data_IF_201921704605
#
_entry.id   IF_201921704605
#
_cell.length_a   1.000
_cell.length_b   1.000
_cell.length_c   1.000
_cell.angle_alpha   90.00
_cell.angle_beta   90.00
_cell.angle_gamma   90.00
#
_symmetry.space_group_name_H-M   'P 1'
#
loop_
_entity.id
_entity.type
_entity.pdbx_description
1 polymer ?
#
# COMPACT_ATOMS: atom_id res chain seq x y z
N UNK A 1 -13.91 13.01 -2.64
CA UNK A 1 -13.64 13.72 -3.04
C UNK A 1 -11.98 13.39 -3.09
N UNK A 2 -11.12 13.71 -2.01
CA UNK A 2 -9.61 14.09 -2.28
C UNK A 2 -9.28 12.25 -2.12
N UNK A 3 -9.71 11.33 -1.88
CA UNK A 3 -9.42 9.72 -2.44
C UNK A 3 -9.65 9.81 -3.78
N UNK A 4 -10.12 10.24 -4.52
CA UNK A 4 -10.62 10.44 -5.84
C UNK A 4 -9.55 10.76 -6.36
N UNK A 5 -8.81 12.02 -6.30
CA UNK A 5 -8.19 13.12 -7.18
C UNK A 5 -6.56 12.21 -6.76
N UNK A 6 -6.25 12.11 -5.67
CA UNK A 6 -5.07 10.94 -5.44
C UNK A 6 -5.51 9.82 -6.45
N UNK A 7 -6.08 9.17 -6.57
CA UNK A 7 -6.11 7.68 -7.24
C UNK A 7 -5.89 7.96 -8.56
N UNK A 8 -6.38 9.74 -9.59
CA UNK A 8 -5.89 9.89 -10.50
C UNK A 8 -4.82 9.99 -10.94
N UNK A 9 -3.90 11.01 -9.67
CA UNK A 9 -2.45 11.27 -9.93
C UNK A 9 -1.75 9.65 -9.99
N UNK A 10 -2.24 8.47 -9.40
CA UNK A 10 -1.06 7.57 -9.13
C UNK A 10 -1.85 6.54 -10.40
N UNK A 11 -2.82 7.10 -11.23
CA UNK A 11 -2.60 5.69 -12.29
C UNK A 11 -2.17 6.84 -13.41
N UNK A 12 -2.46 8.24 -13.56
CA UNK A 12 -1.62 8.96 -14.60
C UNK A 12 -0.52 8.54 -14.47
N UNK A 13 0.94 8.67 -13.32
CA UNK A 13 2.35 8.38 -13.02
C UNK A 13 2.42 7.01 -13.76
N UNK A 14 1.34 5.83 -13.29
CA UNK A 14 1.79 4.58 -13.47
C UNK A 14 1.24 4.37 -15.01
N UNK A 15 0.76 5.06 -16.37
CA UNK A 15 0.30 4.95 -17.34
C UNK A 15 1.36 4.96 -17.99
N UNK A 16 2.28 6.30 -17.96
CA UNK A 16 3.24 6.72 -18.53
C UNK A 16 4.12 5.66 -19.24
N UNK A 17 4.70 4.98 -17.95
CA UNK A 17 6.03 4.16 -18.33
C UNK A 17 5.35 2.84 -18.68
N UNK A 18 3.92 2.83 -18.96
CA UNK A 18 3.14 1.45 -20.10
C UNK A 18 3.49 1.78 -21.52
N UNK A 19 3.26 3.38 -21.19
CA UNK A 19 3.48 3.87 -22.61
C UNK A 19 4.80 3.87 -23.29
N UNK A 20 5.57 4.04 -22.44
CA UNK A 20 6.97 3.97 -23.11
C UNK A 20 7.57 5.86 -22.81
N UNK A 21 6.35 6.57 -22.33
CA UNK A 21 6.83 7.49 -21.78
C UNK A 21 7.11 8.00 -20.80
N UNK A 22 8.14 8.95 -20.70
CA UNK A 22 8.78 9.62 -18.87
C UNK A 22 8.04 10.71 -17.89
N UNK A 23 7.13 10.37 -17.41
CA UNK A 23 6.77 11.68 -16.61
C UNK A 23 7.33 12.36 -15.72
N UNK A 24 8.17 13.48 -16.00
CA UNK A 24 9.11 14.55 -15.34
C UNK A 24 8.49 14.98 -14.31
N UNK A 25 7.83 14.55 -13.36
CA UNK A 25 6.85 15.69 -12.57
C UNK A 25 7.14 14.83 -11.26
N UNK A 26 8.80 15.57 -11.05
CA UNK A 26 8.85 15.20 -9.04
C UNK A 26 8.71 16.46 -8.89
N UNK A 27 8.81 16.10 -7.71
CA UNK A 27 8.11 17.31 -6.37
C UNK A 27 9.28 16.62 -4.96
N UNK A 28 10.26 17.51 -4.66
CA UNK A 28 11.44 16.98 -4.03
C UNK A 28 11.85 15.70 -4.41
N UNK A 29 12.14 15.61 -5.30
CA UNK A 29 13.13 14.29 -5.80
C UNK A 29 12.12 12.98 -5.85
N UNK A 30 10.86 12.92 -5.97
CA UNK A 30 9.96 12.25 -5.56
C UNK A 30 8.79 12.42 -6.74
N UNK A 31 8.14 11.28 -7.12
CA UNK A 31 7.13 11.75 -8.27
C UNK A 31 5.82 12.20 -7.67
N UNK A 32 4.72 13.24 -8.16
CA UNK A 32 3.39 12.83 -7.73
C UNK A 32 2.64 11.46 -7.55
N UNK A 33 2.72 10.90 -8.29
CA UNK A 33 2.47 9.69 -7.39
C UNK A 33 2.86 8.57 -6.54
N UNK A 34 4.21 9.04 -6.31
CA UNK A 34 4.97 8.68 -4.43
C UNK A 34 4.04 9.67 -3.74
N UNK A 35 4.14 10.95 -3.74
CA UNK A 35 3.20 11.99 -3.23
C UNK A 35 1.79 11.31 -2.90
N UNK A 36 1.27 10.71 -3.86
CA UNK A 36 -0.45 10.53 -3.61
C UNK A 36 -0.49 9.59 -2.66
N UNK A 37 0.67 8.28 -2.88
CA UNK A 37 0.35 7.39 -2.28
C UNK A 37 0.84 7.76 -0.48
N UNK A 38 1.74 8.74 -0.21
CA UNK A 38 2.09 8.99 1.40
C UNK A 38 1.17 9.56 1.93
N UNK A 39 0.06 10.25 0.78
CA UNK A 39 -1.37 11.29 1.11
C UNK A 39 -2.23 10.21 1.66
N UNK A 40 -2.20 8.93 0.80
CA UNK A 40 -3.41 7.98 1.16
C UNK A 40 -3.09 7.48 2.44
N UNK A 41 -1.98 7.01 2.54
CA UNK A 41 -1.49 6.69 3.98
C UNK A 41 -1.89 7.62 4.96
N UNK A 42 -1.15 8.57 5.24
CA UNK A 42 -1.51 9.74 6.33
C UNK A 42 -2.81 9.78 6.71
N UNK A 43 -4.30 9.85 5.74
CA UNK A 43 -5.53 10.03 5.56
C UNK A 43 -6.23 8.88 6.40
N UNK A 44 -5.65 7.36 5.58
CA UNK A 44 -5.84 6.19 6.09
C UNK A 44 -5.66 6.16 7.93
N UNK A 45 -4.39 6.63 8.51
CA UNK A 45 -3.85 6.40 9.49
C UNK A 45 -5.17 7.37 10.64
N UNK A 46 -5.33 8.56 9.87
CA UNK A 46 -6.41 9.21 10.49
C UNK A 46 -7.70 8.62 10.91
N UNK A 47 -8.29 8.10 9.60
CA UNK A 47 -9.47 7.96 10.01
C UNK A 47 -9.75 6.38 10.72
N UNK A 48 -8.36 5.42 10.76
CA UNK A 48 -9.09 4.49 10.99
C UNK A 48 -8.63 4.49 12.59
N UNK A 49 -7.79 5.50 12.63
CA UNK A 49 -7.46 5.95 14.85
C UNK A 49 -9.23 6.82 15.05
N UNK A 50 -9.61 7.41 13.93
CA UNK A 50 -11.11 7.96 14.52
C UNK A 50 -12.50 7.00 14.43
N UNK A 51 -12.07 5.89 13.57
CA UNK A 51 -13.23 4.81 13.74
C UNK A 51 -13.11 4.03 14.98
N UNK A 52 -11.75 4.23 15.56
CA UNK A 52 -11.32 3.44 16.71
C UNK A 52 -11.71 3.61 17.68
N UNK A 53 -12.01 4.57 18.23
CA UNK A 53 -12.72 5.49 19.21
C UNK A 53 -14.04 5.34 19.69
N UNK A 54 -15.27 4.99 17.88
CA UNK A 54 -16.29 5.17 17.51
C UNK A 54 -17.25 3.84 17.41
N UNK A 55 -16.21 2.95 17.29
CA UNK A 55 -16.45 1.52 16.70
C UNK A 55 -15.59 0.28 17.76
N UNK A 56 -16.20 -0.65 17.06
CA UNK A 56 -15.68 -2.23 17.47
C UNK A 56 -14.44 -2.14 16.18
N UNK A 57 -12.92 -2.27 16.57
CA UNK A 57 -12.23 -1.77 15.83
C UNK A 57 -11.74 -3.54 14.42
N UNK A 58 -12.10 -4.43 14.88
CA UNK A 58 -12.28 -5.93 14.77
C UNK A 58 -12.99 -5.73 13.42
N UNK A 59 -14.44 -5.42 13.53
CA UNK A 59 -15.30 -5.69 12.45
C UNK A 59 -15.44 -4.56 11.01
N UNK A 60 -14.40 -3.48 11.78
CA UNK A 60 -14.15 -2.90 10.56
C UNK A 60 -12.49 -3.30 9.40
N UNK A 61 -11.79 -3.82 10.37
CA UNK A 61 -11.06 -4.41 9.57
C UNK A 61 -11.38 -5.32 8.95
N UNK A 62 -12.09 -6.24 9.26
CA UNK A 62 -12.63 -7.47 8.37
C UNK A 62 -12.63 -7.20 7.47
N UNK A 63 -13.66 -6.10 7.18
CA UNK A 63 -14.24 -5.62 5.88
C UNK A 63 -13.48 -5.05 5.09
N UNK A 64 -12.85 -4.42 5.21
CA UNK A 64 -11.75 -3.70 5.10
C UNK A 64 -10.68 -4.97 4.16
N UNK A 65 -10.05 -5.78 5.02
CA UNK A 65 -9.19 -7.06 4.91
C UNK A 65 -9.75 -7.53 3.42
N UNK A 66 -11.30 -8.13 3.80
CA UNK A 66 -11.88 -9.06 2.45
C UNK A 66 -12.11 -8.09 1.10
N UNK A 67 -12.20 -7.23 1.33
CA UNK A 67 -12.58 -5.82 0.43
C UNK A 67 -11.08 -6.12 -0.37
N UNK A 68 -9.97 -5.47 0.30
CA UNK A 68 -8.97 -5.76 -0.34
C UNK A 68 -8.49 -6.88 -1.05
N UNK A 69 -8.25 -8.01 -0.28
CA UNK A 69 -8.30 -9.27 -0.99
C UNK A 69 -9.16 -9.75 -2.03
N UNK A 70 -10.07 -9.49 -2.01
CA UNK A 70 -11.24 -10.14 -2.71
C UNK A 70 -10.73 -9.36 -4.16
N UNK A 71 -10.36 -7.74 -4.16
CA UNK A 71 -10.54 -7.34 -5.26
C UNK A 71 -9.05 -7.36 -5.74
N UNK A 72 -7.98 -7.65 -5.05
CA UNK A 72 -6.24 -8.42 -5.72
C UNK A 72 -6.59 -9.44 -5.94
N UNK A 73 -7.33 -10.32 -5.84
CA UNK A 73 -7.48 -12.29 -6.28
C UNK A 73 -8.22 -12.05 -7.82
N UNK A 74 -9.46 -11.30 -7.60
CA UNK A 74 -9.81 -10.59 -8.70
C UNK A 74 -9.01 -9.90 -10.10
N UNK A 75 -7.80 -9.27 -9.48
CA UNK A 75 -7.36 -8.29 -10.65
C UNK A 75 -6.23 -9.87 -11.07
N UNK A 76 -5.26 -10.32 -10.24
CA UNK A 76 -4.26 -11.30 -10.49
C UNK A 76 -4.88 -12.42 -11.43
N UNK A 77 -6.44 -12.62 -11.20
CA UNK A 77 -7.21 -14.10 -12.10
C UNK A 77 -7.18 -13.52 -13.12
N UNK A 78 -8.11 -12.10 -13.19
CA UNK A 78 -8.05 -11.65 -14.53
C UNK A 78 -6.86 -11.47 -15.74
N UNK A 79 -5.52 -11.14 -14.71
CA UNK A 79 -4.73 -10.51 -15.46
C UNK A 79 -4.25 -12.18 -16.25
N UNK A 80 -3.90 -13.33 -15.41
CA UNK A 80 -3.55 -14.19 -15.63
C UNK A 80 -4.41 -14.96 -16.50
N UNK A 81 -5.57 -14.92 -16.56
CA UNK A 81 -5.99 -16.61 -17.29
C UNK A 81 -7.17 -15.09 -18.21
N UNK A 82 -7.18 -13.91 -18.26
CA UNK A 82 -7.63 -13.15 -19.47
C UNK A 82 -6.97 -12.59 -20.13
N UNK A 83 -5.76 -11.31 -19.47
CA UNK A 83 -5.43 -10.51 -20.68
C UNK A 83 -4.04 -11.46 -20.97
N UNK A 84 -3.23 -12.42 -19.79
CA UNK A 84 -1.94 -13.35 -20.21
C UNK A 84 -2.34 -13.95 -21.68
N UNK A 85 -3.41 -14.72 -21.65
CA UNK A 85 -3.79 -15.39 -23.65
C UNK A 85 -3.91 -14.70 -24.21
N UNK A 86 -4.88 -13.53 -23.85
CA UNK A 86 -5.03 -12.38 -24.82
C UNK A 86 -3.94 -11.71 -25.29
N UNK A 87 -2.91 -11.07 -24.69
CA UNK A 87 -1.81 -10.67 -25.40
C UNK A 87 -0.54 -11.79 -25.95
N UNK A 88 -0.75 -13.10 -25.61
CA UNK A 88 -0.21 -13.86 -26.02
C UNK A 88 -0.39 -14.33 -27.65
N UNK A 89 -1.76 -14.25 -27.92
CA UNK A 89 -2.93 -14.30 -29.16
C UNK A 89 -2.00 -13.26 -30.13
N UNK A 90 -2.22 -11.92 -29.34
CA UNK A 90 -1.92 -10.44 -30.25
C UNK A 90 -0.85 -10.57 -30.80
N UNK A 91 0.22 -11.62 -30.11
CA UNK A 91 1.66 -11.41 -30.19
C UNK A 91 2.20 -12.34 -31.44
N UNK A 92 0.80 -13.33 -31.67
CA UNK A 92 0.84 -14.33 -33.02
C UNK A 92 0.99 -15.49 -32.49
N UNK A 93 1.21 -16.28 -31.11
CA UNK A 93 1.53 -17.00 -30.22
C UNK A 93 0.60 -17.80 -29.74
N UNK A 94 0.93 -19.52 -30.20
CA UNK A 94 0.29 -20.25 -29.20
C UNK A 94 -0.41 -20.31 -27.72
N UNK A 95 -1.69 -20.33 -26.94
CA UNK A 95 -2.24 -20.32 -25.57
C UNK A 95 -1.10 -21.68 -25.16
N UNK A 96 -0.73 -22.96 -26.24
CA UNK A 96 0.27 -23.57 -25.12
C UNK A 96 1.49 -23.15 -24.63
N UNK A 97 2.15 -22.03 -25.75
CA UNK A 97 3.44 -21.29 -24.96
C UNK A 97 3.30 -21.14 -23.65
N UNK A 98 1.99 -20.35 -22.82
CA UNK A 98 1.80 -19.83 -21.71
C UNK A 98 2.44 -21.24 -20.39
N UNK A 99 2.13 -22.30 -20.81
CA UNK A 99 2.29 -23.59 -20.17
C UNK A 99 3.40 -23.98 -20.11
N UNK A 100 4.77 -23.64 -21.29
CA UNK A 100 5.84 -23.82 -21.46
C UNK A 100 6.95 -22.99 -20.67
N UNK A 101 6.37 -21.95 -20.15
CA UNK A 101 6.90 -20.77 -19.59
C UNK A 101 7.52 -20.83 -18.14
N UNK A 102 8.71 -20.23 -18.00
CA UNK A 102 9.03 -20.92 -16.29
C UNK A 102 8.30 -20.08 -14.88
N UNK A 103 6.93 -19.36 -15.76
CA UNK A 103 5.90 -18.74 -14.76
C UNK A 103 4.91 -18.83 -15.55
N UNK A 104 3.74 -19.70 -15.29
CA UNK A 104 2.92 -20.15 -16.05
C UNK A 104 1.59 -19.03 -15.43
N UNK A 105 0.33 -19.06 -15.68
CA UNK A 105 -0.65 -17.92 -15.31
C UNK A 105 -0.89 -18.43 -14.00
N UNK A 106 -1.22 -19.84 -13.73
CA UNK A 106 -1.20 -20.46 -12.43
C UNK A 106 -0.43 -20.13 -11.14
N UNK A 107 1.02 -19.98 -11.85
CA UNK A 107 2.10 -20.14 -10.98
C UNK A 107 1.97 -18.73 -10.79
N UNK A 108 1.64 -17.79 -11.48
CA UNK A 108 1.54 -16.47 -11.35
C UNK A 108 0.40 -16.35 -10.38
N UNK A 109 -0.56 -16.47 -10.52
CA UNK A 109 -1.67 -16.89 -9.52
C UNK A 109 -1.75 -16.79 -8.04
N UNK A 110 -1.22 -18.08 -7.84
CA UNK A 110 -1.04 -18.90 -6.30
C UNK A 110 0.71 -18.29 -6.20
N UNK A 111 1.52 -18.09 -7.14
CA UNK A 111 2.96 -16.95 -6.32
C UNK A 111 2.40 -16.10 -5.62
N UNK A 112 1.32 -15.34 -6.45
CA UNK A 112 1.11 -14.24 -5.62
C UNK A 112 -0.27 -13.89 -4.70
N UNK A 113 -0.56 -15.13 -4.63
CA UNK A 113 -2.05 -15.19 -3.86
C UNK A 113 -2.52 -14.14 -2.31
N UNK A 114 -1.16 -14.33 -1.84
CA UNK A 114 -1.20 -14.36 -0.74
C UNK A 114 -0.51 -12.60 -0.08
N UNK A 115 -1.39 -11.73 -1.33
CA UNK A 115 -0.78 -10.25 -1.33
C UNK A 115 0.88 -10.21 -1.78
N UNK A 116 1.27 -11.40 -1.34
CA UNK A 116 3.02 -11.30 -1.73
C UNK A 116 3.63 -11.82 -3.23
N UNK A 117 4.07 -10.67 -3.80
CA UNK A 117 4.38 -10.58 -5.28
C UNK A 117 5.45 -11.60 -5.49
N UNK A 118 5.50 -12.90 -5.73
CA UNK A 118 6.72 -13.58 -6.13
C UNK A 118 6.85 -13.75 -7.41
N UNK A 119 6.08 -13.57 -8.61
CA UNK A 119 6.54 -13.07 -9.43
C UNK A 119 5.78 -11.87 -10.16
N UNK A 120 6.44 -11.23 -10.74
CA UNK A 120 5.85 -9.58 -11.73
C UNK A 120 5.09 -9.82 -12.91
N UNK A 121 5.54 -11.19 -13.58
CA UNK A 121 5.52 -10.82 -15.29
C UNK A 121 5.09 -13.00 -15.30
N UNK A 122 4.45 -12.89 -16.34
CA UNK A 122 3.94 -14.07 -16.84
C UNK A 122 4.55 -14.67 -17.91
N UNK A 123 5.69 -14.88 -17.89
CA UNK A 123 6.31 -15.81 -19.06
C UNK A 123 6.61 -14.68 -20.18
N UNK A 124 7.08 -14.73 -21.13
CA UNK A 124 7.46 -13.34 -22.38
C UNK A 124 6.27 -12.75 -22.81
N UNK A 125 5.24 -12.54 -21.97
CA UNK A 125 4.13 -12.51 -22.82
C UNK A 125 4.25 -10.85 -23.09
N UNK A 126 4.78 -10.00 -22.11
CA UNK A 126 5.17 -8.62 -22.07
C UNK A 126 6.44 -8.17 -23.17
N UNK A 127 7.07 -9.39 -23.91
CA UNK A 127 7.98 -8.90 -24.73
C UNK A 127 8.08 -7.81 -25.55
N UNK A 128 7.40 -7.35 -26.07
CA UNK A 128 6.74 -6.49 -27.34
C UNK A 128 6.47 -4.96 -26.38
N UNK A 129 6.17 -5.32 -25.37
CA UNK A 129 5.53 -4.15 -23.80
C UNK A 129 6.69 -2.85 -23.80
N UNK A 130 6.71 -1.65 -23.89
CA UNK A 130 7.65 -0.90 -23.45
C UNK A 130 7.70 -0.49 -22.30
N UNK A 131 6.86 -1.52 -21.22
CA UNK A 131 6.91 -1.95 -19.76
C UNK A 131 7.30 -3.38 -19.48
N UNK A 132 7.94 -4.05 -19.88
CA UNK A 132 8.20 -5.76 -19.66
C UNK A 132 8.30 -6.35 -18.77
N UNK A 133 8.66 -5.04 -17.77
CA UNK A 133 8.50 -5.72 -16.46
C UNK A 133 7.87 -6.38 -15.58
N UNK A 134 6.44 -5.88 -15.47
CA UNK A 134 5.49 -6.50 -14.54
C UNK A 134 3.72 -5.85 -15.27
N UNK A 135 2.95 -7.22 -15.23
CA UNK A 135 1.61 -6.64 -15.52
C UNK A 135 1.25 -5.79 -14.39
N UNK A 136 1.02 -6.12 -13.01
CA UNK A 136 0.32 -5.33 -12.02
C UNK A 136 1.07 -5.20 -10.91
N UNK A 137 1.93 -3.75 -11.73
CA UNK A 137 2.91 -3.07 -11.38
C UNK A 137 2.92 -2.09 -9.91
N UNK A 138 1.06 -1.62 -10.03
CA UNK A 138 0.72 -0.74 -8.70
C UNK A 138 0.25 -1.57 -7.36
N UNK A 139 0.60 -3.15 -7.62
CA UNK A 139 -0.11 -3.36 -6.44
C UNK A 139 0.79 -3.71 -5.49
N UNK A 140 2.24 -3.15 -5.72
CA UNK A 140 3.03 -3.18 -4.56
C UNK A 140 2.98 -2.65 -3.27
N UNK A 141 1.98 -1.67 -3.03
CA UNK A 141 1.32 -0.73 -2.40
C UNK A 141 0.01 -1.62 -1.29
N UNK A 142 -0.38 -2.75 -1.69
CA UNK A 142 -1.48 -3.45 -1.15
C UNK A 142 -0.88 -4.34 0.01
N UNK A 143 -0.17 -4.47 0.05
CA UNK A 143 1.13 -6.04 0.60
C UNK A 143 1.31 -4.64 2.20
N UNK A 144 1.68 -3.26 2.10
CA UNK A 144 1.83 -2.39 2.94
C UNK A 144 1.09 -1.67 3.58
N UNK A 145 -0.18 -1.79 2.66
CA UNK A 145 -1.81 -1.19 3.19
C UNK A 145 -2.34 -2.22 3.91
N UNK A 146 -2.03 -3.59 3.80
CA UNK A 146 -2.18 -4.84 4.47
C UNK A 146 -1.32 -4.68 6.23
N UNK A 147 -0.20 -4.66 6.22
CA UNK A 147 0.52 -4.58 7.25
C UNK A 147 0.30 -3.25 7.78
N UNK A 148 0.14 -2.33 7.77
CA UNK A 148 -0.57 -0.80 8.43
C UNK A 148 -2.08 -1.04 8.89
N UNK A 149 -2.69 -1.95 8.42
CA UNK A 149 -4.10 -2.75 9.05
C UNK A 149 -3.79 -3.14 10.44
N UNK A 150 -2.71 -4.34 10.18
CA UNK A 150 -2.26 -5.41 11.22
C UNK A 150 -1.88 -4.54 12.83
N UNK A 151 -0.95 -3.74 12.03
CA UNK A 151 -0.22 -2.51 12.90
C UNK A 151 -0.94 -1.70 13.57
N UNK A 152 -1.99 -1.32 12.95
CA UNK A 152 -2.99 -0.31 13.80
C UNK A 152 -3.76 -0.67 14.63
N UNK A 153 -4.31 -2.36 14.23
CA UNK A 153 -4.97 -3.01 15.55
C UNK A 153 -4.24 -3.04 17.03
N UNK A 154 -3.55 -3.52 16.33
CA UNK A 154 -2.24 -3.56 18.06
C UNK A 154 -1.98 -2.04 18.38
N UNK A 155 -1.95 -1.62 17.27
CA UNK A 155 -1.45 0.30 18.18
C UNK A 155 -2.78 0.57 18.93
N UNK A 156 -4.00 0.09 18.22
CA UNK A 156 -5.27 0.84 18.68
C UNK A 156 -5.71 0.33 20.46
N UNK A 157 -5.04 -1.17 19.86
CA UNK A 157 -5.37 -1.90 21.32
C UNK A 157 -5.16 -2.13 22.02
N UNK A 158 -3.32 -1.65 22.01
CA UNK A 158 -2.66 -1.06 23.13
C UNK A 158 -3.48 0.69 23.83
N UNK A 159 -3.76 1.44 22.58
CA UNK A 159 -4.34 2.72 23.18
C UNK A 159 -5.48 2.74 23.82
N UNK A 160 -6.29 1.52 23.61
CA UNK A 160 -7.78 1.59 24.88
C UNK A 160 -7.34 1.34 26.00
N UNK A 161 -6.29 -0.01 26.08
CA UNK A 161 -5.83 -0.16 27.03
C UNK A 161 -4.67 0.77 28.24
N UNK A 162 -4.07 1.67 27.37
CA UNK A 162 -3.25 2.41 28.29
C UNK A 162 -3.75 4.13 27.64
N UNK A 163 -4.97 4.31 28.26
CA UNK A 163 -4.83 5.89 28.12
C UNK A 163 -4.17 6.88 28.59
N UNK A 164 -3.36 7.43 29.23
CA UNK A 164 -2.57 8.31 29.67
C UNK A 164 -0.86 8.12 28.68
N UNK A 165 -0.49 6.71 27.81
CA UNK A 165 1.02 6.75 27.75
C UNK A 165 1.05 6.74 26.26
N UNK A 166 -0.21 6.43 25.95
CA UNK A 166 -0.35 6.63 24.22
C UNK A 166 0.34 7.24 22.99
N UNK A 167 -0.12 8.70 23.51
CA UNK A 167 0.23 9.46 22.92
C UNK A 167 2.10 10.39 22.69
N UNK A 168 2.68 9.85 23.75
CA UNK A 168 4.11 9.91 23.73
C UNK A 168 4.69 8.88 23.17
N UNK A 169 4.30 7.55 23.24
CA UNK A 169 4.42 6.08 22.47
C UNK A 169 4.21 6.54 20.82
N UNK A 170 3.20 7.28 20.55
CA UNK A 170 3.02 7.42 19.05
C UNK A 170 3.81 8.52 18.32
N UNK A 171 4.32 9.48 19.28
CA UNK A 171 5.34 10.25 19.03
C UNK A 171 6.51 10.32 19.06
N UNK A 172 6.84 9.50 19.68
CA UNK A 172 7.89 8.59 20.01
C UNK A 172 8.34 7.49 18.56
N UNK A 173 7.33 7.02 18.26
CA UNK A 173 7.27 5.63 17.39
C UNK A 173 7.53 6.78 16.00
N UNK A 174 7.07 7.72 15.23
CA UNK A 174 6.47 8.46 14.51
C UNK A 174 8.27 9.28 14.62
N UNK A 175 8.48 9.71 15.35
CA UNK A 175 10.00 10.21 15.46
C UNK A 175 11.09 9.16 14.78
N UNK A 176 10.99 7.88 15.56
CA UNK A 176 11.94 6.71 15.32
C UNK A 176 11.86 6.75 14.28
N UNK A 177 10.69 6.29 13.69
CA UNK A 177 10.67 5.95 11.96
C UNK A 177 11.00 6.95 10.91
N UNK A 178 10.92 8.48 11.18
CA UNK A 178 10.95 9.14 10.80
C UNK A 178 12.09 9.28 10.39
N UNK A 179 13.27 9.23 11.44
CA UNK A 179 14.73 9.20 11.84
C UNK A 179 15.28 7.93 10.87
N UNK A 180 14.83 6.89 10.98
CA UNK A 180 15.35 5.48 10.97
C UNK A 180 14.87 5.64 9.32
N UNK A 181 13.95 6.59 8.51
CA UNK A 181 13.53 6.26 7.18
C UNK A 181 14.35 7.08 6.58
N UNK A 182 15.21 8.51 7.38
CA UNK A 182 16.40 9.38 6.89
C UNK A 182 17.52 8.74 6.53
N UNK A 183 18.16 7.23 7.60
CA UNK A 183 19.14 6.96 7.80
C UNK A 183 19.52 5.62 7.02
N UNK A 184 18.59 4.77 6.51
CA UNK A 184 18.04 3.54 5.85
C UNK A 184 19.35 3.64 4.72
N UNK A 185 20.27 2.69 4.34
CA UNK A 185 21.32 2.48 3.08
C UNK A 185 20.30 1.83 1.96
N UNK A 186 20.24 2.04 0.86
CA UNK A 186 19.65 2.00 -0.21
C UNK A 186 19.28 0.18 -0.29
N UNK A 187 19.89 -0.60 0.36
CA UNK A 187 20.18 -1.76 0.22
C UNK A 187 19.51 -3.11 0.93
N UNK A 188 19.18 -2.32 2.25
CA UNK A 188 18.39 -3.55 3.45
C UNK A 188 17.51 -4.35 2.84
N UNK A 189 17.29 -5.34 2.09
CA UNK A 189 15.82 -6.26 1.96
C UNK A 189 15.63 -6.95 3.44
N UNK A 190 14.71 -6.97 3.99
CA UNK A 190 14.47 -7.97 5.10
C UNK A 190 13.74 -8.70 4.63
N UNK A 191 13.80 -10.02 5.17
CA UNK A 191 13.14 -10.97 4.23
C UNK A 191 13.33 -11.13 2.65
N UNK A 192 14.51 -12.37 2.83
CA UNK A 192 15.41 -12.68 1.48
C UNK A 192 14.24 -13.35 0.45
N UNK A 193 13.21 -13.00 0.70
CA UNK A 193 12.06 -13.20 -0.52
C UNK A 193 11.22 -12.44 -1.22
N UNK A 194 11.84 -11.15 -1.07
CA UNK A 194 11.35 -9.89 -1.54
C UNK A 194 10.24 -9.20 -0.62
N UNK A 195 9.81 -9.66 0.42
CA UNK A 195 8.26 -9.56 0.99
C UNK A 195 8.03 -8.14 1.45
N UNK A 196 9.09 -7.76 1.89
CA UNK A 196 9.11 -6.21 2.90
C UNK A 196 10.59 -5.30 2.06
N UNK A 197 10.11 -4.11 0.91
CA UNK A 197 10.88 -3.55 1.04
C UNK A 197 11.01 -2.43 2.16
N UNK A 198 11.68 -2.82 3.46
CA UNK A 198 11.89 -1.76 4.74
C UNK A 198 12.18 -0.60 3.83
N UNK A 199 13.00 0.32 3.20
CA UNK A 199 12.76 1.64 2.38
C UNK A 199 11.63 2.19 2.26
N UNK A 200 10.86 0.96 1.37
CA UNK A 200 9.73 1.51 1.40
C UNK A 200 8.70 1.90 2.21
N UNK A 201 8.64 0.52 2.72
CA UNK A 201 7.24 0.74 4.18
C UNK A 201 7.60 1.49 5.30
N UNK A 202 8.79 1.56 5.34
CA UNK A 202 8.85 2.80 6.67
C UNK A 202 8.31 3.90 6.67
N UNK A 203 8.71 4.51 5.52
CA UNK A 203 8.08 6.06 5.31
C UNK A 203 6.69 6.39 5.02
N UNK A 204 6.11 5.26 4.43
CA UNK A 204 4.87 4.89 4.51
C UNK A 204 4.44 4.86 6.00
N UNK A 205 5.01 3.59 6.94
CA UNK A 205 4.55 3.81 7.95
C UNK A 205 4.34 5.09 9.01
N UNK A 206 5.42 5.89 8.72
CA UNK A 206 5.92 6.96 9.45
C UNK A 206 4.79 7.89 9.25
N UNK A 207 4.28 8.04 7.73
CA UNK A 207 3.54 9.30 7.86
C UNK A 207 1.95 8.56 8.25
N UNK A 208 1.56 7.11 7.72
CA UNK A 208 0.11 6.52 8.61
C UNK A 208 0.39 7.00 10.02
N UNK A 209 1.36 6.76 10.86
CA UNK A 209 1.12 6.96 12.28
C UNK A 209 1.21 8.80 12.52
N UNK A 210 2.04 9.31 11.64
CA UNK A 210 1.84 11.09 11.63
C UNK A 210 0.04 11.19 12.07
N UNK A 211 -0.87 10.77 10.80
CA UNK A 211 -2.13 10.68 10.68
C UNK A 211 -2.68 10.60 11.82
N UNK A 212 -2.40 9.57 12.24
CA UNK A 212 -3.09 8.44 13.63
C UNK A 212 -2.67 9.73 14.71
N UNK A 213 -1.39 10.37 15.11
CA UNK A 213 -1.16 11.09 15.62
C UNK A 213 -1.83 12.29 16.23
N UNK A 214 -1.54 12.52 15.01
CA UNK A 214 -3.06 13.73 14.29
C UNK A 214 -4.59 13.88 14.85
N UNK A 215 -5.28 12.66 14.86
CA UNK A 215 -6.01 12.13 15.03
C UNK A 215 -6.45 12.29 16.43
N UNK A 216 -5.62 11.99 17.52
CA UNK A 216 -4.95 11.16 18.87
C UNK A 216 -5.04 13.20 19.36
N UNK A 217 -4.32 13.56 19.20
CA UNK A 217 -3.82 15.00 19.43
C UNK A 217 -5.24 15.98 19.21
N UNK A 218 -6.06 15.89 18.62
CA UNK A 218 -7.26 16.68 17.83
C UNK A 218 -8.37 15.69 19.05
N UNK A 219 -8.17 14.75 19.45
CA UNK A 219 -9.55 14.26 20.10
C UNK A 219 -9.09 14.51 21.56
N UNK A 220 -8.40 14.48 21.87
CA UNK A 220 -7.66 15.28 23.49
C UNK A 220 -7.74 16.72 23.61
N UNK A 221 -6.96 17.21 22.72
CA UNK A 221 -6.84 19.16 22.90
C UNK A 221 -8.84 19.52 22.71
N UNK A 222 -9.92 18.92 22.17
CA UNK A 222 -10.79 19.16 21.89
C UNK A 222 -12.06 19.00 23.29
N UNK A 223 -10.83 17.69 23.70
CA UNK A 223 -11.81 17.61 25.06
C UNK A 223 -11.42 18.87 26.02
N UNK A 224 -9.86 19.13 25.96
CA UNK A 224 -9.56 20.42 26.98
C UNK A 224 -10.57 22.21 26.77
N UNK A 225 -11.09 22.22 25.59
CA UNK A 225 -12.24 23.30 24.92
C UNK A 225 -13.78 22.94 25.57
N UNK A 226 -13.83 21.36 25.90
CA UNK A 226 -15.32 21.46 26.83
C UNK A 226 -15.30 21.67 27.91
N UNK A 227 -14.03 21.79 28.83
CA UNK A 227 -14.44 21.83 29.97
C UNK A 227 -14.35 23.20 30.17
N UNK A 228 -13.44 24.08 29.45
CA UNK A 228 -13.29 25.54 30.14
C UNK A 228 -14.91 26.61 29.78
N UNK A 229 -15.38 25.81 28.89
CA UNK A 229 -16.78 26.98 28.62
C UNK A 229 -18.00 26.60 30.07
N UNK A 230 -17.66 26.38 31.38
CA UNK A 230 -18.44 26.69 32.57
C UNK A 230 -17.15 27.53 33.60
N UNK A 231 -16.87 28.51 33.20
CA UNK A 231 -16.88 29.47 34.27
C UNK A 231 -17.47 31.03 33.89
#
# INVERSE_FOLDING_TARGET
>A
MIRLFLAILVVYEHTAPLGGYKVNLDLFRKSIGAWAVYIFFGISGYLITASSFSNSVPQYLIKRIARIFTAYLAIQFVTAFIFGPLVTLLNGDSIAKLWETPVTPIGYFWGNYLLAIKSWRIGSTLSTNPYPKAWNGSTWTIWNEFLCYIIIVIVVSLIIKYKKIYIPIMAFLWLGLSFLSSRLPELIKAGGNSLIDVKLFIPLFSVFMAGSLLYSLKNTCGLIYSVESFH
#
